data_IF_979708993804
#
_entry.id   IF_979708993804
#
_cell.length_a   1.000
_cell.length_b   1.000
_cell.length_c   1.000
_cell.angle_alpha   90.00
_cell.angle_beta   90.00
_cell.angle_gamma   90.00
#
_symmetry.space_group_name_H-M   'P 1'
#
loop_
_entity.id
_entity.type
_entity.pdbx_description
1 polymer ?
#
# COMPACT_ATOMS: atom_id res chain seq x y z
N UNK A 1 22.39 28.40 4.35
CA UNK A 1 22.01 27.31 3.62
C UNK A 1 20.44 27.16 4.55
N UNK A 2 19.07 26.83 3.39
CA UNK A 2 17.95 26.94 3.61
C UNK A 2 17.49 25.67 4.46
N UNK A 3 16.80 25.85 5.64
CA UNK A 3 16.18 24.55 6.58
C UNK A 3 15.11 24.70 6.04
N UNK A 4 14.03 23.21 5.71
CA UNK A 4 12.88 22.97 5.50
C UNK A 4 12.17 22.69 6.98
N UNK A 5 11.18 23.72 7.52
CA UNK A 5 10.28 23.94 8.71
C UNK A 5 9.41 22.52 8.55
N UNK A 6 8.60 21.96 9.33
CA UNK A 6 7.46 21.11 9.66
C UNK A 6 6.54 21.51 9.36
N UNK A 7 6.37 22.51 8.76
CA UNK A 7 5.04 23.15 8.04
C UNK A 7 5.24 23.27 6.51
N UNK A 8 6.25 23.16 6.19
CA UNK A 8 6.69 23.22 4.97
C UNK A 8 6.58 21.74 4.20
N UNK A 9 7.02 20.76 5.08
CA UNK A 9 6.85 19.24 4.53
C UNK A 9 5.58 18.84 4.38
N UNK A 10 5.24 18.54 2.90
CA UNK A 10 4.11 17.54 2.91
C UNK A 10 4.53 16.11 2.94
N UNK A 11 3.58 15.06 3.01
CA UNK A 11 4.14 13.77 2.75
C UNK A 11 3.17 13.32 1.46
N UNK A 12 4.22 12.37 0.97
CA UNK A 12 3.86 12.27 -0.40
C UNK A 12 2.74 11.00 -0.20
N UNK A 13 1.62 11.25 -0.83
CA UNK A 13 0.20 9.99 -1.08
C UNK A 13 0.36 9.27 -2.19
N UNK A 14 -0.22 8.24 -1.54
CA UNK A 14 0.15 7.22 -2.93
C UNK A 14 -1.02 6.02 -2.97
N UNK A 15 -1.59 6.11 -4.55
CA UNK A 15 -2.66 5.07 -4.93
C UNK A 15 -2.16 3.33 -4.85
N UNK A 16 -2.41 2.70 -4.06
CA UNK A 16 -1.93 1.25 -4.22
C UNK A 16 -3.15 0.60 -5.48
N UNK A 17 -2.39 -0.77 -5.91
CA UNK A 17 -3.06 -1.05 -7.10
C UNK A 17 -2.74 -2.48 -6.93
N UNK A 18 -3.64 -3.64 -7.25
CA UNK A 18 -3.76 -5.27 -6.98
C UNK A 18 -3.64 -5.56 -8.03
N UNK A 19 -3.04 -6.45 -8.63
CA UNK A 19 -3.53 -7.66 -9.83
C UNK A 19 -3.58 -8.95 -8.89
N UNK A 20 -4.84 -8.65 -8.73
CA UNK A 20 -5.64 -9.70 -7.50
C UNK A 20 -5.09 -11.06 -8.28
N UNK A 21 -4.94 -11.33 -9.41
CA UNK A 21 -5.12 -12.88 -9.37
C UNK A 21 -3.19 -13.34 -9.82
N UNK A 22 -2.63 -12.16 -9.19
CA UNK A 22 -1.47 -13.01 -8.67
C UNK A 22 -1.00 -12.82 -7.29
N UNK A 23 -1.78 -12.57 -6.33
CA UNK A 23 -1.56 -12.64 -4.87
C UNK A 23 -1.94 -13.74 -4.45
N UNK A 24 -1.33 -14.25 -3.64
CA UNK A 24 -1.00 -16.01 -2.79
C UNK A 24 -1.50 -15.78 -1.52
N UNK A 25 -1.89 -14.48 -1.20
CA UNK A 25 -2.20 -14.19 0.27
C UNK A 25 -1.22 -14.28 1.11
N UNK A 26 -0.40 -14.00 1.11
CA UNK A 26 0.75 -13.91 1.73
C UNK A 26 1.22 -13.56 3.00
N UNK A 27 0.22 -12.11 3.07
CA UNK A 27 0.05 -11.65 4.37
C UNK A 27 1.37 -10.24 4.33
N UNK A 28 2.05 -10.30 3.80
CA UNK A 28 3.46 -9.74 3.85
C UNK A 28 2.92 -8.09 3.75
N UNK A 29 2.61 -7.39 2.88
CA UNK A 29 1.91 -6.39 2.53
C UNK A 29 1.41 -5.47 3.42
N UNK A 30 0.70 -6.76 4.52
CA UNK A 30 0.03 -6.01 5.36
C UNK A 30 1.06 -5.85 6.75
N UNK A 31 0.98 -6.42 7.24
CA UNK A 31 2.37 -6.78 7.95
C UNK A 31 3.47 -5.79 7.90
N UNK A 32 4.20 -5.54 6.79
CA UNK A 32 4.84 -4.75 6.85
C UNK A 32 4.97 -3.31 5.99
N UNK A 33 3.56 -2.89 6.35
CA UNK A 33 3.16 -1.88 5.88
C UNK A 33 3.40 -0.82 7.33
N UNK A 34 4.34 0.49 7.40
CA UNK A 34 4.02 0.85 8.24
C UNK A 34 3.10 1.88 8.78
N UNK A 35 2.30 2.30 7.67
CA UNK A 35 1.26 2.91 8.16
C UNK A 35 -0.03 1.93 8.28
N UNK A 36 -0.04 0.65 8.19
CA UNK A 36 -1.09 -0.22 8.20
C UNK A 36 -2.20 -0.15 7.46
N UNK A 37 -2.29 0.47 6.13
CA UNK A 37 -3.25 0.90 5.69
C UNK A 37 -4.35 0.12 4.76
N UNK A 38 -3.48 -1.38 4.95
CA UNK A 38 -3.79 -2.53 4.32
C UNK A 38 -4.76 -3.83 5.12
N UNK A 39 -5.24 -3.99 4.87
CA UNK A 39 -6.13 -5.48 5.72
C UNK A 39 -6.49 -6.34 4.58
N UNK A 40 -6.57 -7.46 5.26
CA UNK A 40 -6.93 -8.69 4.62
C UNK A 40 -8.56 -8.48 4.02
N UNK A 41 -8.89 -8.60 2.68
CA UNK A 41 -10.05 -8.79 2.14
C UNK A 41 -10.98 -10.04 2.67
N UNK A 42 -12.65 -9.86 2.48
CA UNK A 42 -13.40 -11.08 2.62
C UNK A 42 -13.31 -11.53 1.13
N UNK A 43 -12.96 -11.20 -0.10
CA UNK A 43 -13.11 -11.09 -1.36
C UNK A 43 -12.28 -12.33 -1.62
N UNK A 44 -12.36 -13.57 -2.60
CA UNK A 44 -11.24 -14.60 -2.95
C UNK A 44 -11.20 -14.34 -4.36
N UNK A 45 -9.67 -13.87 -4.92
CA UNK A 45 -9.58 -14.30 -6.28
C UNK A 45 -9.83 -15.35 -7.09
N UNK A 46 -9.61 -15.63 -8.59
CA UNK A 46 -9.79 -16.61 -9.20
C UNK A 46 -8.97 -17.83 -8.67
N UNK A 47 -8.26 -17.85 -7.69
CA UNK A 47 -7.39 -19.08 -7.28
C UNK A 47 -7.69 -19.42 -5.51
N UNK A 48 -8.87 -18.44 -5.08
CA UNK A 48 -9.11 -19.12 -3.46
C UNK A 48 -8.46 -17.84 -2.54
N UNK A 49 -7.38 -17.04 -3.06
CA UNK A 49 -6.64 -16.34 -1.98
C UNK A 49 -7.34 -14.91 -1.68
N UNK A 50 -7.50 -14.46 -0.15
CA UNK A 50 -8.00 -13.77 0.06
C UNK A 50 -6.73 -12.42 0.19
N UNK A 51 -6.95 -11.37 -1.44
CA UNK A 51 -5.87 -10.27 -1.62
C UNK A 51 -6.43 -9.23 -0.53
N UNK A 52 -5.18 -8.32 -0.14
CA UNK A 52 -5.25 -7.79 0.65
C UNK A 52 -6.30 -6.33 0.15
N UNK A 53 -6.79 -5.56 1.24
CA UNK A 53 -7.28 -4.17 0.77
C UNK A 53 -7.23 -3.38 1.31
N UNK A 54 -7.85 -1.85 0.82
CA UNK A 54 -7.32 -0.72 2.19
C UNK A 54 -7.98 -0.68 2.94
N UNK A 55 -7.45 -0.17 4.05
CA UNK A 55 -8.29 -0.15 5.47
C UNK A 55 -9.02 1.24 5.14
N UNK A 56 -10.24 1.77 4.84
CA UNK A 56 -11.00 3.15 5.00
C UNK A 56 -10.67 3.77 6.70
N UNK A 57 -10.46 2.92 7.48
CA UNK A 57 -10.53 3.92 8.83
C UNK A 57 -9.32 4.23 8.91
N UNK A 58 -7.93 4.11 8.49
CA UNK A 58 -6.77 4.01 8.41
C UNK A 58 -6.17 5.94 8.09
N UNK A 59 -5.15 6.28 8.24
CA UNK A 59 -4.37 7.49 7.47
C UNK A 59 -4.17 6.97 6.13
N UNK A 60 -3.82 7.90 5.13
CA UNK A 60 -3.81 7.80 4.04
C UNK A 60 -2.13 6.89 3.77
N UNK A 61 -2.12 6.67 2.54
CA UNK A 61 -0.70 6.04 2.21
C UNK A 61 0.08 6.51 1.98
N UNK A 62 1.60 6.96 2.83
CA UNK A 62 2.67 7.70 2.21
C UNK A 62 3.61 7.36 1.12
N UNK A 63 2.77 6.59 0.36
CA UNK A 63 3.80 6.11 -0.64
C UNK A 63 5.31 5.52 -0.37
N UNK A 64 5.41 4.83 0.73
CA UNK A 64 6.46 4.23 0.86
C UNK A 64 7.14 3.20 -0.10
N UNK A 65 6.72 2.59 -0.83
CA UNK A 65 6.91 1.65 -1.55
C UNK A 65 6.90 0.13 -0.94
N UNK A 66 7.21 0.04 0.44
CA UNK A 66 7.62 -1.44 1.66
C UNK A 66 6.48 -2.43 0.56
N UNK A 67 4.63 -2.27 0.60
CA UNK A 67 4.05 -3.30 -0.05
C UNK A 67 4.40 -3.84 -1.25
N UNK A 68 5.11 -2.88 -2.40
CA UNK A 68 5.62 -3.58 -3.73
C UNK A 68 7.03 -4.28 -3.45
N UNK A 69 8.07 -3.90 -2.42
CA UNK A 69 9.13 -4.37 -2.31
C UNK A 69 9.15 -5.39 -1.64
N UNK A 70 8.57 -5.86 -0.83
CA UNK A 70 8.31 -7.36 0.22
C UNK A 70 6.93 -7.63 -0.64
N UNK A 71 6.58 -7.86 -1.48
CA UNK A 71 5.53 -8.93 -2.33
C UNK A 71 6.20 -10.08 -3.01
N UNK A 72 6.78 -11.41 -3.31
CA UNK A 72 7.37 -12.18 -3.80
C UNK A 72 6.78 -12.13 -5.09
N UNK A 73 5.24 -12.12 -5.06
CA UNK A 73 4.72 -12.15 -6.76
C UNK A 73 4.30 -11.08 -7.39
N UNK A 74 5.05 -9.71 -7.08
CA UNK A 74 4.90 -8.79 -7.49
C UNK A 74 3.50 -8.36 -7.59
N UNK A 75 2.46 -8.61 -7.12
CA UNK A 75 1.31 -8.86 -7.29
C UNK A 75 0.46 -7.28 -6.43
N UNK A 76 1.30 -6.37 -6.01
CA UNK A 76 0.72 -5.06 -5.73
C UNK A 76 2.03 -3.97 -5.71
N UNK A 77 1.25 -2.89 -6.18
CA UNK A 77 2.49 -1.75 -7.04
C UNK A 77 1.42 -0.46 -6.14
N UNK A 78 2.09 0.98 -6.35
CA UNK A 78 1.78 1.92 -5.86
C UNK A 78 2.09 3.06 -7.12
N UNK A 79 1.57 4.39 -7.24
CA UNK A 79 1.84 5.46 -8.14
C UNK A 79 1.88 6.88 -6.95
N UNK A 80 2.72 7.89 -6.92
CA UNK A 80 2.41 8.38 -6.05
C UNK A 80 1.38 9.66 -6.43
N UNK A 81 0.62 9.63 -5.32
CA UNK A 81 -0.47 10.98 -6.24
C UNK A 81 0.12 12.39 -5.47
N UNK A 82 0.71 12.67 -7.17
CA UNK A 82 0.87 14.00 -6.98
C UNK A 82 -0.42 15.02 -6.76
N UNK A 83 -0.55 16.12 -5.19
CA UNK A 83 -1.84 16.59 -5.20
C UNK A 83 -1.09 18.12 -6.15
N UNK A 84 -2.02 18.26 -7.47
CA UNK A 84 -2.05 19.24 -7.83
C UNK A 84 -2.59 20.69 -7.91
#
# INVERSE_FOLDING_TARGET
MKYWTKEELKPPHGKIYLIKDRCKGCGFCIEFCPKKVLVESEEFNSKGYHPPKLDESRDKCIACGFCALVCPEFAIYMEEENES
#
